data_IF_022054143119
#
_entry.id   IF_022054143119
#
_cell.length_a   1.000
_cell.length_b   1.000
_cell.length_c   1.000
_cell.angle_alpha   90.00
_cell.angle_beta   90.00
_cell.angle_gamma   90.00
#
_symmetry.space_group_name_H-M   'P 1'
#
loop_
_entity.id
_entity.type
_entity.pdbx_description
1 polymer ?
#
# COMPACT_ATOMS: atom_id res chain seq x y z
N UNK A 1 4.83 -0.15 -7.65
CA UNK A 1 4.69 -1.01 -6.91
C UNK A 1 2.73 -0.26 -6.77
N UNK A 2 2.24 0.76 -6.39
CA UNK A 2 0.75 1.14 -6.08
C UNK A 2 0.32 0.48 -7.57
N UNK A 3 0.00 0.92 -8.53
CA UNK A 3 -0.89 0.58 -9.59
C UNK A 3 -0.71 -1.20 -9.72
N UNK A 4 0.97 -1.14 -9.75
CA UNK A 4 0.73 -2.84 -10.11
C UNK A 4 -0.12 -3.41 -9.10
N UNK A 5 0.19 -3.20 -7.74
CA UNK A 5 -0.88 -3.91 -6.79
C UNK A 5 -2.58 -3.45 -7.14
N UNK A 6 -2.98 -2.97 -7.66
CA UNK A 6 -4.16 -2.12 -7.54
C UNK A 6 -4.46 -3.16 -8.81
N UNK A 7 -4.31 -3.31 -10.01
CA UNK A 7 -4.62 -3.70 -11.10
C UNK A 7 -4.88 -5.54 -10.81
N UNK A 8 -3.47 -5.81 -9.83
CA UNK A 8 -3.24 -7.47 -10.02
C UNK A 8 -4.51 -7.86 -8.65
N UNK A 9 -5.29 -6.68 -7.83
CA UNK A 9 -6.21 -7.47 -6.84
C UNK A 9 -8.04 -7.03 -7.61
N UNK A 10 -8.00 -6.20 -8.63
CA UNK A 10 -9.00 -5.76 -9.48
C UNK A 10 -9.01 -7.09 -10.63
N UNK A 11 -7.88 -7.54 -11.69
CA UNK A 11 -7.50 -8.80 -12.10
C UNK A 11 -7.94 -10.33 -11.49
N UNK A 12 -8.24 -10.20 -10.50
CA UNK A 12 -8.17 -11.32 -8.86
C UNK A 12 -9.75 -10.85 -8.84
N UNK A 13 -10.69 -10.10 -8.99
CA UNK A 13 -12.04 -10.17 -8.65
C UNK A 13 -11.94 -9.29 -6.95
N UNK A 14 -11.07 -8.79 -6.67
CA UNK A 14 -11.06 -8.20 -5.32
C UNK A 14 -11.69 -6.73 -5.58
N UNK A 15 -12.75 -6.04 -4.73
CA UNK A 15 -12.90 -4.79 -4.66
C UNK A 15 -11.67 -4.26 -3.73
N UNK A 16 -11.84 -3.08 -4.23
CA UNK A 16 -10.37 -2.05 -4.35
C UNK A 16 -11.22 -0.94 -3.78
N UNK A 17 -11.11 -0.09 -2.18
CA UNK A 17 -11.39 1.34 -1.73
C UNK A 17 -9.84 1.95 -1.89
N UNK A 18 -9.50 2.89 -2.90
CA UNK A 18 -8.44 3.76 -3.79
C UNK A 18 -8.58 5.03 -2.86
N UNK A 19 -7.37 5.52 -2.00
CA UNK A 19 -7.05 6.72 -1.53
C UNK A 19 -5.76 7.52 -1.48
N UNK A 20 -5.79 8.61 -2.41
CA UNK A 20 -4.41 8.94 -2.43
C UNK A 20 -4.59 10.50 -1.65
N UNK A 21 -3.48 10.85 -1.40
CA UNK A 21 -3.22 11.94 -0.46
C UNK A 21 -2.87 13.22 -2.04
N UNK A 22 -3.23 14.60 -1.39
CA UNK A 22 -3.17 15.42 -3.04
C UNK A 22 -1.63 15.36 -2.71
N UNK A 23 -0.87 15.23 -2.02
CA UNK A 23 1.28 15.36 -2.50
C UNK A 23 1.55 13.51 -3.47
N UNK A 24 0.54 12.70 -2.42
CA UNK A 24 0.43 11.18 -3.32
C UNK A 24 0.08 11.66 -4.69
N UNK A 25 -1.04 12.06 -4.99
CA UNK A 25 -1.21 12.36 -6.59
C UNK A 25 -0.59 13.12 -7.19
N UNK A 26 0.25 14.65 -6.93
CA UNK A 26 1.26 15.10 -7.76
C UNK A 26 2.08 14.09 -7.78
N UNK A 27 2.36 13.27 -6.91
CA UNK A 27 4.08 12.49 -7.22
C UNK A 27 3.80 11.47 -7.76
N UNK A 28 2.66 10.87 -7.99
CA UNK A 28 2.18 9.53 -9.14
C UNK A 28 2.10 10.33 -10.46
N UNK A 29 1.55 11.51 -10.77
CA UNK A 29 0.87 12.05 -12.06
C UNK A 29 2.57 12.22 -12.29
N UNK A 30 3.86 12.49 -11.66
CA UNK A 30 4.90 12.98 -12.35
C UNK A 30 5.67 12.22 -12.42
N UNK A 31 5.70 11.01 -11.91
CA UNK A 31 6.68 9.33 -11.61
C UNK A 31 6.29 8.94 -12.58
N UNK A 32 4.47 8.67 -13.08
CA UNK A 32 4.12 7.87 -14.41
C UNK A 32 4.16 8.89 -15.54
N UNK A 33 4.12 9.86 -16.06
CA UNK A 33 4.01 11.32 -16.73
C UNK A 33 2.38 11.29 -16.94
N UNK A 34 1.67 11.16 -15.90
CA UNK A 34 0.28 11.62 -16.58
C UNK A 34 -0.14 12.75 -16.59
N UNK A 35 -1.12 12.90 -17.84
CA UNK A 35 -1.31 14.35 -18.00
C UNK A 35 -2.05 15.19 -17.01
N UNK A 36 -1.63 16.41 -16.97
CA UNK A 36 -2.91 17.03 -16.14
C UNK A 36 -4.33 17.26 -16.70
N UNK A 37 -5.19 16.97 -15.62
CA UNK A 37 -6.38 16.92 -15.70
C UNK A 37 -7.30 15.45 -15.87
N UNK A 38 -5.98 14.36 -15.82
CA UNK A 38 -6.86 12.68 -15.93
C UNK A 38 -7.73 12.53 -14.86
N UNK A 39 -8.47 12.13 -14.98
CA UNK A 39 -9.56 11.23 -14.10
C UNK A 39 -8.91 10.28 -13.20
N UNK A 40 -8.84 10.21 -12.11
CA UNK A 40 -8.39 9.05 -11.17
C UNK A 40 -6.88 8.96 -10.78
N UNK A 41 -6.56 8.31 -10.19
CA UNK A 41 -4.77 8.49 -9.47
C UNK A 41 -4.15 7.97 -10.89
N UNK A 42 -4.12 6.53 -11.24
CA UNK A 42 -3.55 6.22 -12.38
C UNK A 42 -4.55 6.39 -13.42
N UNK A 43 -4.06 6.71 -14.69
CA UNK A 43 -4.14 6.76 -15.92
C UNK A 43 -5.29 5.19 -16.66
N UNK A 44 -5.83 5.49 -17.24
CA UNK A 44 -7.11 4.24 -17.70
C UNK A 44 -6.98 3.45 -16.61
N UNK A 45 -7.60 3.09 -15.65
CA UNK A 45 -8.04 2.38 -14.50
C UNK A 45 -9.07 2.56 -14.26
N UNK A 46 -9.91 2.32 -15.21
CA UNK A 46 -11.45 2.12 -14.10
C UNK A 46 -11.72 0.51 -14.62
N UNK A 47 -12.46 0.50 -13.52
CA UNK A 47 -12.76 -1.22 -13.06
C UNK A 47 -14.32 -1.27 -12.06
N UNK A 48 -15.27 -1.60 -12.21
CA UNK A 48 -16.31 -1.44 -11.50
C UNK A 48 -16.03 -1.88 -10.11
N UNK A 49 -15.65 -2.51 -9.89
CA UNK A 49 -14.76 -3.15 -8.28
C UNK A 49 -13.71 -2.28 -7.93
N UNK A 50 -13.57 -1.13 -8.57
CA UNK A 50 -12.50 0.22 -8.03
C UNK A 50 -13.15 1.50 -7.56
N UNK A 51 -13.73 1.76 -6.33
CA UNK A 51 -13.66 3.02 -5.80
C UNK A 51 -12.91 3.83 -5.37
N UNK A 52 -12.79 5.26 -6.00
CA UNK A 52 -11.74 6.44 -5.56
C UNK A 52 -12.07 7.43 -4.44
N UNK A 53 -11.60 7.06 -3.41
CA UNK A 53 -11.94 8.60 -2.24
C UNK A 53 -11.44 9.69 -2.19
N UNK A 54 -11.67 10.72 -2.05
CA UNK A 54 -11.08 11.93 -0.95
C UNK A 54 -10.41 11.71 -0.01
N UNK A 55 -9.52 11.82 0.41
CA UNK A 55 -8.66 12.10 1.45
C UNK A 55 -9.33 12.95 2.80
N UNK A 56 -10.60 13.43 2.70
CA UNK A 56 -11.28 13.87 3.50
C UNK A 56 -12.60 13.22 3.95
N UNK A 57 -12.52 12.64 3.06
CA UNK A 57 -14.56 11.77 2.86
C UNK A 57 -14.43 10.80 4.17
N UNK A 58 -14.58 11.39 5.32
CA UNK A 58 -14.67 10.47 6.38
C UNK A 58 -16.23 9.39 6.28
N UNK A 59 -16.77 9.74 5.60
CA UNK A 59 -18.58 9.10 5.26
C UNK A 59 -17.51 7.69 4.63
N UNK A 60 -16.46 7.32 4.04
CA UNK A 60 -16.37 6.21 3.43
C UNK A 60 -16.48 5.00 4.01
N UNK A 61 -16.84 3.75 3.89
CA UNK A 61 -17.42 2.81 5.00
C UNK A 61 -16.10 2.06 5.64
N UNK A 62 -14.88 2.43 5.12
CA UNK A 62 -13.49 1.71 5.94
C UNK A 62 -12.91 3.04 6.96
N UNK A 63 -13.57 3.91 6.95
CA UNK A 63 -13.48 4.68 8.18
C UNK A 63 -13.98 4.52 9.44
N UNK A 64 -15.02 3.57 9.38
CA UNK A 64 -15.62 2.56 10.80
C UNK A 64 -15.05 0.92 11.45
N UNK A 65 -14.52 0.68 11.80
CA UNK A 65 -14.06 -0.86 12.21
C UNK A 65 -15.78 -1.74 12.23
N UNK A 66 -17.20 -1.46 11.64
CA UNK A 66 -17.92 -2.15 11.52
C UNK A 66 -18.11 -2.57 9.88
N UNK A 67 -17.16 -1.77 8.85
CA UNK A 67 -17.27 -2.63 7.34
C UNK A 67 -16.33 -3.83 7.20
N UNK A 68 -17.08 -4.42 6.70
CA UNK A 68 -16.21 -5.67 6.16
C UNK A 68 -15.18 -5.66 5.17
N UNK A 69 -13.92 -4.91 5.76
CA UNK A 69 -12.80 -4.58 5.22
C UNK A 69 -11.23 -5.83 5.73
N UNK A 70 -10.96 -6.18 4.49
CA UNK A 70 -10.25 -7.88 4.81
C UNK A 70 -8.67 -7.10 4.88
N UNK A 71 -8.18 -6.50 4.55
CA UNK A 71 -6.61 -5.62 4.66
C UNK A 71 -6.98 -4.37 4.33
N UNK A 72 -5.55 -3.79 4.34
CA UNK A 72 -4.99 -2.32 3.91
C UNK A 72 -3.64 -2.68 3.54
N UNK A 73 -3.69 -1.99 2.40
CA UNK A 73 -2.02 -1.44 2.26
C UNK A 73 -1.55 -0.03 2.38
N UNK A 74 -0.69 0.85 2.56
CA UNK A 74 0.22 2.01 2.18
C UNK A 74 0.80 2.26 1.54
N UNK A 75 1.07 2.33 0.05
CA UNK A 75 2.25 2.23 -0.96
C UNK A 75 2.46 3.11 -1.96
N UNK A 76 3.21 4.08 -2.03
CA UNK A 76 4.32 4.46 -1.15
C UNK A 76 3.72 4.52 0.27
N UNK A 77 4.76 4.65 1.50
CA UNK A 77 4.02 5.21 2.65
C UNK A 77 5.22 6.56 3.03
N UNK A 78 4.84 7.59 2.75
CA UNK A 78 5.94 8.50 3.71
C UNK A 78 6.06 8.56 5.08
N UNK A 79 7.01 8.58 5.83
CA UNK A 79 7.43 9.19 7.18
C UNK A 79 6.76 9.92 7.92
N UNK A 80 6.26 10.59 7.44
CA UNK A 80 5.58 11.67 8.41
C UNK A 80 3.97 10.85 8.57
N UNK A 81 3.49 9.84 7.68
CA UNK A 81 2.49 8.89 7.74
C UNK A 81 2.65 7.99 8.48
N UNK A 82 3.81 7.22 8.77
CA UNK A 82 3.96 6.50 9.47
C UNK A 82 4.12 6.88 10.90
N UNK A 83 4.84 7.96 11.04
CA UNK A 83 4.75 8.83 12.35
C UNK A 83 3.49 9.06 12.66
N UNK A 84 2.62 9.39 11.80
CA UNK A 84 1.15 10.15 12.75
C UNK A 84 0.56 8.72 12.71
N UNK A 85 0.47 7.94 12.28
CA UNK A 85 -0.64 6.35 12.42
C UNK A 85 0.32 6.07 13.71
N UNK A 86 1.53 5.68 13.85
CA UNK A 86 2.58 5.37 15.12
C UNK A 86 2.16 6.19 16.32
N UNK A 87 1.72 7.09 16.64
CA UNK A 87 1.41 7.81 17.63
C UNK A 87 -0.43 8.16 17.59
N UNK A 88 -1.26 7.37 16.60
CA UNK A 88 -2.87 7.99 16.99
C UNK A 88 -3.36 9.02 16.12
N UNK A 89 -2.58 9.54 15.32
CA UNK A 89 -2.91 10.48 14.59
C UNK A 89 -3.50 10.55 13.29
N UNK A 90 -4.82 10.59 12.79
CA UNK A 90 -6.08 10.48 12.25
C UNK A 90 -6.70 11.48 11.68
N UNK A 91 -5.68 12.59 11.26
CA UNK A 91 -6.50 13.77 10.36
C UNK A 91 -7.06 13.83 8.82
N UNK A 92 -6.66 12.17 8.33
CA UNK A 92 -7.27 11.86 6.81
C UNK A 92 -8.00 10.94 7.40
N UNK A 93 -7.94 10.32 5.97
CA UNK A 93 -8.69 9.31 5.72
C UNK A 93 -7.57 7.79 5.84
N UNK A 94 -6.79 8.07 5.13
CA UNK A 94 -5.99 7.22 5.39
C UNK A 94 -5.07 6.51 6.60
N UNK A 95 -5.09 7.95 7.29
CA UNK A 95 -4.49 7.64 8.75
C UNK A 95 -5.74 6.87 9.22
N UNK A 96 -6.85 7.12 9.24
CA UNK A 96 -8.11 7.20 9.91
C UNK A 96 -8.21 5.78 9.55
N UNK A 97 -8.15 5.03 8.45
CA UNK A 97 -8.93 3.56 8.43
C UNK A 97 -7.44 2.83 8.66
N UNK A 98 -5.84 3.06 8.87
CA UNK A 98 -4.85 2.86 9.57
C UNK A 98 -4.62 2.50 10.75
N UNK A 99 -5.57 3.33 11.41
CA UNK A 99 -6.20 3.08 12.80
C UNK A 99 -7.37 2.08 12.84
N UNK A 100 -8.09 1.91 12.18
CA UNK A 100 -9.58 1.23 12.25
C UNK A 100 -8.45 -0.28 12.05
N UNK A 101 -7.46 -0.86 10.83
CA UNK A 101 -6.85 -1.82 10.95
C UNK A 101 -5.91 -2.24 11.98
N UNK A 102 -5.70 -1.57 12.90
CA UNK A 102 -4.91 -1.82 13.93
C UNK A 102 -5.89 -1.88 15.18
N UNK A 103 -6.70 -1.50 15.26
CA UNK A 103 -7.57 -1.53 16.29
C UNK A 103 -8.78 -2.52 16.30
N UNK A 104 -8.91 -3.23 14.97
CA UNK A 104 -9.65 -4.64 14.29
C UNK A 104 -8.95 -5.87 14.00
N UNK A 105 -7.50 -5.66 14.27
CA UNK A 105 -6.70 -6.56 14.61
C UNK A 105 -6.38 -7.14 13.01
N UNK A 106 -6.94 -6.14 11.83
CA UNK A 106 -7.02 -6.64 10.56
C UNK A 106 -5.38 -5.83 10.01
N UNK A 107 -5.12 -6.91 8.99
CA UNK A 107 -4.29 -6.79 7.88
C UNK A 107 -4.10 -5.66 7.68
N UNK A 108 -2.39 -4.72 8.25
CA UNK A 108 -2.06 -3.81 7.48
C UNK A 108 -0.80 -3.36 7.42
N UNK A 109 -0.42 -3.47 6.06
CA UNK A 109 0.81 -3.35 5.25
C UNK A 109 1.41 -2.02 4.68
N UNK A 110 2.46 -1.81 5.58
CA UNK A 110 3.03 -0.20 5.65
C UNK A 110 4.47 -0.45 4.78
N UNK A 111 4.47 0.53 3.37
CA UNK A 111 5.67 0.24 2.63
C UNK A 111 6.41 1.42 2.78
N UNK A 112 7.34 1.53 3.55
CA UNK A 112 7.90 2.90 3.75
C UNK A 112 9.01 3.33 2.80
N UNK A 113 8.74 5.06 2.08
CA UNK A 113 9.35 4.94 1.11
C UNK A 113 10.72 6.27 1.50
N UNK A 114 11.90 5.89 2.12
CA UNK A 114 12.85 7.06 2.84
C UNK A 114 14.24 6.04 2.35
N UNK A 115 15.35 7.04 1.92
CA UNK A 115 16.46 7.15 2.39
C UNK A 115 17.40 8.31 2.74
N UNK A 116 18.23 8.04 3.72
CA UNK A 116 18.39 7.62 4.66
C UNK A 116 17.23 7.09 6.20
N UNK A 117 17.36 6.53 6.23
CA UNK A 117 16.46 5.78 7.27
C UNK A 117 17.23 7.17 8.72
N UNK A 118 16.78 7.37 9.94
CA UNK A 118 16.72 8.49 10.83
C UNK A 118 16.28 7.29 12.59
N UNK A 119 16.64 7.80 13.12
CA UNK A 119 16.54 6.96 14.19
C UNK A 119 14.80 7.60 14.94
N UNK A 120 14.41 8.13 14.77
CA UNK A 120 12.88 8.95 14.33
C UNK A 120 12.29 7.50 14.12
N UNK A 121 12.34 7.81 12.12
CA UNK A 121 12.05 6.58 11.51
C UNK A 121 11.80 5.45 11.62
N UNK A 122 12.98 4.94 12.22
CA UNK A 122 13.29 3.68 12.70
C UNK A 122 12.26 3.29 14.26
N UNK A 123 12.39 4.04 14.99
CA UNK A 123 11.88 3.96 16.18
C UNK A 123 10.04 3.94 16.02
N UNK A 124 9.05 4.64 14.99
CA UNK A 124 8.07 4.88 14.75
C UNK A 124 7.65 3.61 13.81
N UNK A 125 8.58 2.85 12.94
CA UNK A 125 8.44 1.39 12.62
C UNK A 125 8.29 0.74 13.22
N UNK A 126 9.43 0.40 14.35
CA UNK A 126 9.12 -0.91 15.32
C UNK A 126 7.94 -0.46 16.11
N UNK A 127 7.26 0.88 16.43
CA UNK A 127 5.96 1.41 17.06
C UNK A 127 5.03 0.47 16.33
N UNK A 128 4.95 0.44 15.03
CA UNK A 128 3.52 0.12 14.15
C UNK A 128 3.75 -1.59 14.01
N UNK A 129 5.36 -2.00 14.49
CA UNK A 129 5.36 -3.38 14.18
C UNK A 129 4.96 -3.88 15.02
N UNK A 130 5.03 -3.33 16.54
CA UNK A 130 4.52 -4.31 17.95
C UNK A 130 3.10 -3.63 18.14
N UNK A 131 2.51 -2.65 17.42
CA UNK A 131 0.93 -2.60 17.44
C UNK A 131 0.44 -3.62 16.38
N UNK A 132 1.01 -4.33 15.64
CA UNK A 132 0.53 -5.31 14.39
C UNK A 132 0.61 -5.29 13.07
N UNK A 133 1.39 -3.93 12.83
CA UNK A 133 1.44 -3.31 11.22
C UNK A 133 2.64 -4.29 10.37
N UNK A 134 2.52 -4.72 9.42
CA UNK A 134 3.50 -5.03 8.59
C UNK A 134 3.86 -4.11 7.80
N UNK A 135 5.83 -4.12 8.06
CA UNK A 135 6.65 -2.76 7.26
C UNK A 135 7.39 -3.86 6.13
N UNK A 136 6.75 -3.45 5.34
CA UNK A 136 7.37 -4.15 4.02
C UNK A 136 8.47 -3.11 3.01
N UNK A 137 9.92 -2.38 3.48
CA UNK A 137 10.78 -1.94 2.75
C UNK A 137 10.94 -1.90 1.25
N UNK A 138 10.49 -1.39 0.11
CA UNK A 138 10.97 -1.85 -1.48
C UNK A 138 11.83 -2.09 -1.32
N UNK A 139 12.44 -3.35 -1.25
CA UNK A 139 13.97 -3.81 -1.28
C UNK A 139 14.12 -4.56 -3.08
N UNK A 140 15.62 -4.36 -2.90
CA UNK A 140 15.97 -5.28 -4.58
C UNK A 140 16.03 -6.13 -3.95
N UNK A 141 15.65 -7.43 -4.70
CA UNK A 141 16.09 -9.03 -4.66
C UNK A 141 16.74 -9.26 -5.76
N UNK A 142 17.83 -9.97 -6.10
CA UNK A 142 18.56 -10.55 -6.88
C UNK A 142 19.01 -12.30 -7.13
N UNK A 143 19.03 -12.26 -5.59
CA UNK A 143 19.03 -14.00 -5.41
C UNK A 143 18.11 -14.84 -6.23
N UNK A 144 16.73 -14.97 -5.95
CA UNK A 144 15.88 -15.50 -5.94
C UNK A 144 15.47 -15.35 -7.71
N UNK A 145 15.72 -14.09 -8.44
CA UNK A 145 15.51 -14.25 -9.99
C UNK A 145 16.45 -12.72 -10.31
N UNK A 146 17.62 -13.28 -10.88
CA UNK A 146 18.28 -12.13 -11.56
C UNK A 146 17.72 -11.77 -12.57
N UNK A 147 16.23 -11.31 -12.93
CA UNK A 147 15.74 -10.80 -14.09
C UNK A 147 16.23 -9.30 -14.24
N UNK A 148 16.76 -8.78 -14.90
CA UNK A 148 17.68 -7.36 -15.28
C UNK A 148 15.93 -6.43 -15.31
N UNK A 149 15.17 -7.11 -15.38
CA UNK A 149 14.13 -6.23 -15.26
C UNK A 149 13.04 -5.35 -14.29
N UNK A 150 13.06 -4.18 -14.00
CA UNK A 150 12.44 -3.27 -12.84
C UNK A 150 11.22 -3.80 -12.64
N UNK A 151 10.17 -4.34 -13.41
CA UNK A 151 9.19 -4.69 -13.24
C UNK A 151 8.75 -6.15 -12.21
N UNK A 152 10.24 -7.10 -12.36
CA UNK A 152 10.42 -8.54 -12.07
C UNK A 152 10.56 -7.61 -10.38
N UNK A 153 11.26 -6.42 -9.92
CA UNK A 153 11.56 -6.27 -8.64
C UNK A 153 10.20 -5.62 -8.07
N UNK A 154 8.93 -4.96 -9.10
CA UNK A 154 7.96 -4.78 -8.08
C UNK A 154 7.20 -5.76 -8.12
N UNK A 155 7.01 -6.58 -9.34
CA UNK A 155 6.25 -8.15 -8.56
C UNK A 155 6.94 -8.78 -7.60
N UNK A 156 8.08 -9.01 -7.11
CA UNK A 156 8.02 -9.32 -5.92
C UNK A 156 7.87 -8.33 -4.69
N UNK A 157 7.91 -7.22 -4.95
CA UNK A 157 7.50 -6.42 -3.80
C UNK A 157 5.55 -6.36 -3.32
N UNK A 158 4.97 -6.17 -4.63
CA UNK A 158 3.60 -6.92 -4.69
C UNK A 158 3.23 -7.92 -3.88
N UNK A 159 4.12 -9.38 -4.81
CA UNK A 159 3.82 -10.60 -3.93
C UNK A 159 3.72 -10.48 -2.45
N UNK A 160 5.10 -9.84 -1.70
CA UNK A 160 5.00 -9.48 -0.35
C UNK A 160 3.90 -8.88 0.17
N UNK A 161 3.23 -7.79 -0.03
CA UNK A 161 2.32 -7.29 0.30
C UNK A 161 1.10 -8.29 0.00
N UNK A 162 0.67 -8.54 -1.11
CA UNK A 162 -0.65 -9.82 -1.27
C UNK A 162 -0.32 -10.93 0.21
N UNK A 163 0.80 -11.01 -0.17
CA UNK A 163 1.17 -12.73 0.78
C UNK A 163 0.56 -11.76 2.42
N UNK A 164 1.04 -10.65 2.72
CA UNK A 164 0.70 -10.60 4.17
C UNK A 164 -0.95 -9.83 3.94
N UNK A 165 -1.68 -9.74 2.49
CA UNK A 165 -2.99 -9.09 2.93
C UNK A 165 -4.21 -10.60 2.71
N UNK A 166 -3.02 -12.26 2.58
CA UNK A 166 -3.75 -12.86 2.49
C UNK A 166 -4.20 -13.18 1.06
N UNK A 167 -3.68 -13.14 0.00
CA UNK A 167 -4.15 -12.80 -1.20
C UNK A 167 -3.24 -13.92 -2.12
N UNK A 168 -3.64 -14.82 -2.38
CA UNK A 168 -3.22 -15.96 -3.12
C UNK A 168 -2.55 -15.12 -4.47
N UNK A 169 -1.50 -15.53 -4.56
CA UNK A 169 -0.08 -14.90 -5.79
C UNK A 169 0.57 -15.67 -6.33
N UNK A 170 1.07 -16.07 -7.31
CA UNK A 170 2.27 -16.46 -8.16
C UNK A 170 3.06 -15.31 -9.34
N UNK A 171 3.13 -14.15 -8.80
CA UNK A 171 3.71 -12.64 -9.12
C UNK A 171 5.16 -13.28 -9.34
N UNK A 172 5.92 -14.35 -8.15
CA UNK A 172 6.97 -14.50 -7.90
C UNK A 172 7.06 -15.59 -7.45
N UNK A 173 8.84 -16.06 -8.16
CA UNK A 173 9.02 -17.47 -7.50
C UNK A 173 9.37 -17.85 -6.08
N UNK A 174 8.40 -18.63 -5.70
CA UNK A 174 8.82 -18.64 -3.92
C UNK A 174 10.33 -20.07 -3.87
N UNK A 175 10.83 -19.68 -2.63
CA UNK A 175 11.76 -20.42 -2.51
C UNK A 175 11.80 -21.93 -1.77
N UNK A 176 12.53 -22.58 -2.65
CA UNK A 176 12.24 -24.21 -2.49
C UNK A 176 11.04 -24.56 -3.26
N UNK A 177 10.50 -23.85 -3.83
CA UNK A 177 9.53 -24.52 -5.31
C UNK A 177 10.81 -24.99 -6.34
N UNK A 178 10.15 -26.23 -7.01
CA UNK A 178 10.58 -26.71 -8.10
C UNK A 178 10.53 -25.46 -9.46
N UNK A 179 11.36 -25.33 -10.40
CA UNK A 179 11.23 -24.74 -11.53
C UNK A 179 10.71 -24.95 -12.63
#
# INVERSE_FOLDING_TARGET
IAERLVRFLLDSGHHVHLVASKTGKLVTHDEMNIPQGTRGLFANMEHENLTEWGEKNFYAPFASGTAPIDGMAIVPCAMTTVASVAHGISDNLIKRAAEVMLKEGRPLVIVPREAPLNQIHLQNMLTLSQAGATIIPPVLTFYQHPGDSVMEQVDYVVSRILDHLGVDNQLFHRWGTER
#
